data_IF_446489205336
#
_entry.id   IF_446489205336
#
_cell.length_a   1.000
_cell.length_b   1.000
_cell.length_c   1.000
_cell.angle_alpha   90.00
_cell.angle_beta   90.00
_cell.angle_gamma   90.00
#
_symmetry.space_group_name_H-M   'P 1'
#
loop_
_entity.id
_entity.type
_entity.pdbx_description
1 polymer ?
#
# COMPACT_ATOMS: atom_id res chain seq x y z
N UNK A 1 -12.96 -47.13 -36.59
CA UNK A 1 -13.38 -47.31 -35.15
C UNK A 1 -11.92 -47.52 -34.09
N UNK A 2 -11.92 -46.57 -33.89
CA UNK A 2 -12.14 -45.45 -32.24
C UNK A 2 -12.63 -46.03 -31.26
N UNK A 3 -11.11 -45.64 -30.42
CA UNK A 3 -10.94 -45.04 -28.99
C UNK A 3 -11.16 -45.59 -27.96
N UNK A 4 -10.86 -45.09 -26.68
CA UNK A 4 -9.76 -44.29 -26.24
C UNK A 4 -9.48 -44.78 -24.73
N UNK A 5 -7.89 -44.39 -24.49
CA UNK A 5 -7.22 -44.36 -23.12
C UNK A 5 -7.39 -42.73 -22.94
N UNK A 6 -8.04 -42.47 -21.05
CA UNK A 6 -8.24 -41.57 -20.91
C UNK A 6 -6.91 -40.69 -20.49
N UNK A 7 -6.89 -39.36 -20.72
CA UNK A 7 -5.77 -38.26 -19.59
C UNK A 7 -6.92 -37.65 -18.63
N UNK A 8 -6.16 -37.23 -17.62
CA UNK A 8 -6.57 -36.31 -16.72
C UNK A 8 -6.45 -34.81 -17.04
N UNK A 9 -7.60 -34.26 -16.56
CA UNK A 9 -6.98 -32.70 -16.55
C UNK A 9 -6.84 -32.21 -15.13
N UNK A 10 -5.60 -31.04 -15.33
CA UNK A 10 -5.04 -30.33 -14.92
C UNK A 10 -4.77 -28.85 -15.32
N UNK A 11 -5.24 -28.26 -14.00
CA UNK A 11 -5.70 -26.95 -14.41
C UNK A 11 -4.60 -25.85 -13.82
N UNK A 12 -4.16 -24.77 -14.26
CA UNK A 12 -2.93 -24.04 -13.80
C UNK A 12 -3.31 -22.37 -14.88
N UNK A 13 -3.21 -21.73 -13.70
CA UNK A 13 -3.50 -20.06 -13.68
C UNK A 13 -2.39 -19.34 -14.11
N UNK A 14 -2.54 -18.31 -15.44
CA UNK A 14 -1.13 -17.78 -15.54
C UNK A 14 -1.19 -16.55 -15.24
N UNK A 15 -0.35 -15.72 -14.60
CA UNK A 15 0.37 -14.11 -14.10
C UNK A 15 0.67 -13.43 -15.58
N UNK A 16 0.77 -12.20 -15.17
CA UNK A 16 1.21 -11.26 -16.63
C UNK A 16 1.85 -10.56 -15.69
N UNK A 17 3.37 -9.72 -16.27
CA UNK A 17 3.97 -8.85 -16.04
C UNK A 17 4.85 -8.38 -17.20
N UNK A 18 4.82 -7.05 -17.52
CA UNK A 18 6.22 -6.37 -18.06
C UNK A 18 6.06 -6.29 -19.50
N UNK A 19 6.10 -5.11 -20.55
CA UNK A 19 7.33 -4.62 -21.04
C UNK A 19 6.67 -3.09 -20.91
N UNK A 20 7.63 -2.04 -21.00
CA UNK A 20 8.40 -1.18 -22.52
C UNK A 20 9.68 -0.25 -21.00
N UNK A 21 10.28 -0.61 -21.59
CA UNK A 21 11.67 0.46 -21.46
C UNK A 21 13.01 0.48 -22.99
N UNK A 22 12.45 1.69 -23.54
CA UNK A 22 13.29 2.51 -24.43
C UNK A 22 13.03 3.28 -25.00
N UNK A 23 13.68 4.92 -24.69
CA UNK A 23 14.94 5.19 -24.34
C UNK A 23 15.33 6.76 -25.49
N UNK A 24 15.33 7.74 -25.21
CA UNK A 24 15.69 8.43 -26.13
C UNK A 24 16.52 9.93 -25.20
N UNK A 25 17.46 10.41 -25.50
CA UNK A 25 18.47 11.72 -24.86
C UNK A 25 17.61 12.65 -25.55
N UNK A 26 17.65 13.79 -25.13
CA UNK A 26 17.25 15.01 -25.35
C UNK A 26 17.77 16.39 -24.59
N UNK A 27 19.09 17.08 -24.73
CA UNK A 27 19.52 17.92 -24.25
C UNK A 27 18.88 19.30 -23.61
N UNK A 28 19.22 20.16 -22.75
CA UNK A 28 18.16 20.77 -22.02
C UNK A 28 18.41 22.51 -22.83
N UNK A 29 17.83 23.12 -23.01
CA UNK A 29 17.62 24.87 -23.76
C UNK A 29 17.22 25.39 -22.34
N UNK A 30 18.08 26.73 -22.89
CA UNK A 30 18.35 27.67 -21.72
C UNK A 30 17.08 28.62 -21.99
N UNK A 31 16.50 29.30 -21.30
CA UNK A 31 15.75 30.54 -21.95
C UNK A 31 16.69 31.72 -22.11
N UNK A 32 16.38 32.65 -22.81
CA UNK A 32 17.04 33.84 -22.87
C UNK A 32 15.80 34.92 -22.61
N UNK A 33 15.81 35.71 -21.92
CA UNK A 33 15.26 36.92 -21.54
C UNK A 33 15.63 37.99 -21.65
N UNK A 34 15.91 38.94 -22.57
CA UNK A 34 16.37 39.90 -22.83
C UNK A 34 15.09 41.04 -22.13
N UNK A 35 15.47 41.70 -21.48
CA UNK A 35 14.77 42.78 -21.01
C UNK A 35 15.89 44.52 -21.03
N UNK A 36 15.56 45.46 -22.10
CA UNK A 36 15.78 46.59 -22.36
C UNK A 36 15.61 47.87 -20.85
N UNK A 37 16.82 48.35 -20.40
CA UNK A 37 17.18 49.56 -19.55
C UNK A 37 16.50 50.52 -20.01
N UNK A 38 15.80 51.51 -19.46
CA UNK A 38 16.34 52.66 -18.72
C UNK A 38 15.94 53.52 -17.58
N UNK A 39 16.98 53.87 -17.05
CA UNK A 39 17.64 55.02 -16.72
C UNK A 39 17.13 55.44 -15.23
N UNK A 40 18.01 55.93 -14.44
CA UNK A 40 18.91 57.43 -13.85
C UNK A 40 19.81 57.02 -12.83
N UNK A 41 20.47 57.65 -12.46
CA UNK A 41 22.22 57.43 -11.94
C UNK A 41 22.00 58.25 -10.70
N UNK A 42 23.39 57.76 -9.97
CA UNK A 42 22.99 58.29 -7.98
C UNK A 42 24.17 59.69 -7.76
N UNK A 43 24.32 59.69 -6.98
CA UNK A 43 25.11 60.74 -6.21
C UNK A 43 26.30 59.69 -5.54
N UNK A 44 27.56 60.14 -5.54
CA UNK A 44 28.62 59.28 -4.98
C UNK A 44 29.06 59.00 -3.54
N UNK A 45 29.45 58.07 -3.51
CA UNK A 45 30.19 57.92 -1.60
C UNK A 45 31.61 56.75 -2.18
N UNK A 46 32.54 56.91 -1.44
CA UNK A 46 33.63 56.45 -1.47
C UNK A 46 34.00 55.17 -1.68
N UNK A 47 35.11 54.57 -2.25
CA UNK A 47 35.62 53.85 -2.59
C UNK A 47 36.02 52.73 -1.20
N UNK A 48 35.11 51.48 -0.63
CA UNK A 48 35.51 50.19 -0.73
C UNK A 48 36.09 49.23 -1.58
N UNK A 49 36.96 48.65 -1.67
CA UNK A 49 37.20 47.69 -2.66
C UNK A 49 36.67 46.29 -2.45
N UNK A 50 35.45 46.27 -3.13
CA UNK A 50 34.37 45.63 -2.90
C UNK A 50 35.11 43.87 -3.42
N UNK A 51 35.41 43.07 -2.88
CA UNK A 51 36.10 41.78 -3.08
C UNK A 51 35.09 41.15 -4.04
N UNK A 52 35.11 40.42 -5.08
CA UNK A 52 34.26 39.78 -6.21
C UNK A 52 33.52 38.83 -5.36
N UNK A 53 32.14 38.43 -5.65
CA UNK A 53 31.34 37.70 -4.94
C UNK A 53 32.32 36.99 -5.70
N UNK A 54 32.64 35.55 -4.56
CA UNK A 54 33.55 34.14 -5.24
C UNK A 54 32.05 33.10 -5.43
N UNK A 55 31.69 33.05 -6.47
CA UNK A 55 30.94 32.16 -7.03
C UNK A 55 31.38 31.00 -6.14
N UNK A 56 30.49 30.31 -4.69
CA UNK A 56 30.39 29.16 -4.00
C UNK A 56 30.36 27.99 -5.23
N UNK A 57 30.92 27.62 -5.85
CA UNK A 57 30.78 26.47 -6.62
C UNK A 57 29.85 24.99 -5.40
N UNK A 58 28.91 24.89 -5.79
CA UNK A 58 28.54 24.18 -4.52
C UNK A 58 28.91 22.97 -4.56
N UNK A 59 29.69 22.81 -3.21
CA UNK A 59 30.28 21.15 -3.54
C UNK A 59 29.50 20.13 -3.42
N UNK A 60 29.04 19.51 -4.15
CA UNK A 60 28.76 17.81 -3.95
C UNK A 60 29.51 17.32 -3.50
N UNK A 61 29.16 16.75 -2.29
CA UNK A 61 29.60 15.43 -1.14
C UNK A 61 29.86 14.17 -1.68
N UNK A 62 31.48 13.72 -2.14
CA UNK A 62 31.56 12.14 -2.65
C UNK A 62 30.92 11.43 -1.71
N UNK A 63 29.33 10.17 -2.07
CA UNK A 63 29.06 9.54 -1.25
C UNK A 63 28.81 8.20 -1.80
N UNK A 64 29.70 7.04 -1.21
CA UNK A 64 30.37 5.85 -1.46
C UNK A 64 28.83 4.74 -1.03
N UNK A 65 28.65 4.13 -1.90
CA UNK A 65 27.63 2.86 -1.28
C UNK A 65 28.30 2.47 0.05
N UNK A 66 27.12 1.78 0.54
CA UNK A 66 27.60 1.10 1.98
C UNK A 66 27.87 -0.18 1.80
N UNK A 67 28.74 -0.63 2.83
CA UNK A 67 28.79 -2.13 2.52
C UNK A 67 27.70 -3.22 2.99
N UNK A 68 26.81 -2.40 4.06
CA UNK A 68 25.40 -3.51 4.25
C UNK A 68 24.32 -2.89 3.90
N UNK A 69 23.27 -3.03 3.59
CA UNK A 69 21.97 -2.07 4.11
C UNK A 69 20.63 -3.07 4.33
N UNK A 70 19.74 -2.79 5.41
CA UNK A 70 18.56 -3.50 5.38
C UNK A 70 17.69 -2.12 5.48
N UNK A 71 16.88 -2.64 5.47
CA UNK A 71 14.89 -2.47 5.27
C UNK A 71 14.34 -3.18 6.14
N UNK A 72 13.12 -2.24 7.18
CA UNK A 72 12.48 -2.17 7.99
C UNK A 72 10.95 -1.77 7.67
N UNK A 73 10.11 -2.37 7.25
CA UNK A 73 8.71 -1.77 6.77
C UNK A 73 7.97 -2.15 8.08
N UNK A 74 7.27 -1.25 8.46
CA UNK A 74 6.47 -1.67 9.60
C UNK A 74 5.18 -0.81 9.51
N UNK A 75 3.90 -2.39 9.48
CA UNK A 75 2.80 -1.59 9.36
C UNK A 75 1.36 -2.23 10.49
N UNK A 76 0.97 -1.41 10.72
CA UNK A 76 -0.30 -1.93 11.90
C UNK A 76 -1.86 -1.78 10.93
N UNK A 77 -2.53 -2.41 10.99
CA UNK A 77 -3.33 -2.77 10.39
C UNK A 77 -4.97 -2.91 10.97
N UNK A 78 -6.40 -1.96 10.91
CA UNK A 78 -7.31 -2.15 11.63
C UNK A 78 -8.54 -2.62 10.28
N UNK A 79 -9.54 -2.75 10.65
CA UNK A 79 -10.45 -3.07 9.96
C UNK A 79 -11.91 -3.62 10.33
N UNK A 80 -12.74 -2.76 10.01
CA UNK A 80 -14.21 -3.33 10.77
C UNK A 80 -14.92 -4.34 9.59
N UNK A 81 -14.58 -5.16 8.50
CA UNK A 81 -15.19 -5.58 7.78
C UNK A 81 -15.06 -7.17 8.18
N UNK A 82 -16.06 -7.88 8.55
CA UNK A 82 -16.52 -9.21 9.33
C UNK A 82 -15.67 -10.08 7.48
N UNK A 83 -14.53 -10.67 8.32
CA UNK A 83 -13.24 -10.99 8.17
C UNK A 83 -13.83 -12.35 6.97
N UNK A 84 -12.92 -12.00 5.99
CA UNK A 84 -12.82 -13.77 5.06
C UNK A 84 -13.64 -14.27 4.27
N UNK A 85 -14.97 -14.52 4.42
CA UNK A 85 -16.30 -15.11 4.00
C UNK A 85 -17.18 -14.28 3.11
N UNK A 86 -16.76 -13.03 3.32
CA UNK A 86 -17.50 -12.30 2.47
C UNK A 86 -16.83 -11.83 0.93
N UNK A 87 -15.63 -11.89 1.16
CA UNK A 87 -15.14 -11.64 -0.20
C UNK A 87 -14.27 -13.32 -0.42
N UNK A 88 -14.38 -14.21 0.27
CA UNK A 88 -14.91 -15.59 -0.46
C UNK A 88 -15.94 -15.66 -1.35
N UNK A 89 -17.19 -15.16 -1.17
CA UNK A 89 -18.35 -14.95 -1.74
C UNK A 89 -18.31 -14.37 -2.95
N UNK A 90 -17.54 -13.03 -2.79
CA UNK A 90 -17.63 -12.48 -4.26
C UNK A 90 -16.59 -13.24 -5.20
N UNK A 91 -15.05 -13.85 -4.61
CA UNK A 91 -14.57 -14.74 -5.38
C UNK A 91 -15.48 -15.92 -5.74
N UNK A 92 -16.24 -16.61 -5.54
CA UNK A 92 -16.92 -17.48 -6.09
C UNK A 92 -18.11 -17.15 -7.22
N UNK A 93 -18.57 -15.88 -6.51
CA UNK A 93 -19.37 -15.16 -7.90
C UNK A 93 -19.65 -14.32 -8.99
N UNK A 94 -18.23 -14.29 -9.31
CA UNK A 94 -17.77 -13.47 -9.83
C UNK A 94 -16.78 -14.12 -11.65
N UNK A 95 -17.24 -15.65 -11.51
CA UNK A 95 -16.48 -16.23 -12.46
C UNK A 95 -15.96 -16.14 -14.05
N UNK A 96 -17.43 -14.78 -13.90
CA UNK A 96 -17.78 -14.46 -15.45
C UNK A 96 -17.13 -12.25 -15.85
N UNK A 97 -16.66 -12.32 -14.73
CA UNK A 97 -15.98 -10.28 -15.30
C UNK A 97 -15.15 -10.10 -16.19
N UNK A 98 -14.73 -10.41 -17.19
CA UNK A 98 -13.84 -10.30 -18.23
C UNK A 98 -13.45 -8.98 -18.65
N UNK A 99 -12.47 -8.67 -17.72
CA UNK A 99 -11.86 -6.96 -18.10
C UNK A 99 -11.17 -6.30 -16.69
N UNK A 100 -11.42 -5.01 -16.74
CA UNK A 100 -10.69 -4.11 -15.47
C UNK A 100 -11.20 -4.95 -13.96
N UNK A 101 -11.97 -5.45 -13.76
CA UNK A 101 -13.11 -6.18 -12.54
C UNK A 101 -11.94 -7.01 -12.81
N UNK A 102 -11.67 -7.76 -13.20
CA UNK A 102 -11.04 -9.46 -13.32
C UNK A 102 -9.52 -8.90 -12.88
N UNK A 103 -8.88 -7.98 -13.23
CA UNK A 103 -7.57 -7.68 -13.45
C UNK A 103 -7.72 -7.20 -11.86
N UNK A 104 -8.23 -6.06 -11.41
CA UNK A 104 -8.91 -5.54 -10.11
C UNK A 104 -8.83 -6.79 -8.78
N UNK A 105 -9.82 -8.24 -9.63
CA UNK A 105 -9.80 -9.48 -8.62
C UNK A 105 -8.46 -9.76 -8.28
N UNK A 106 -7.71 -10.28 -9.67
CA UNK A 106 -6.52 -10.67 -9.30
C UNK A 106 -5.28 -9.60 -8.67
N UNK A 107 -5.14 -8.54 -8.81
CA UNK A 107 -4.47 -7.82 -8.09
C UNK A 107 -5.16 -7.95 -6.46
N UNK A 108 -6.28 -8.10 -6.20
CA UNK A 108 -6.93 -8.34 -4.43
C UNK A 108 -6.40 -9.43 -4.38
N UNK A 109 -6.76 -10.60 -5.19
CA UNK A 109 -6.08 -12.05 -4.61
C UNK A 109 -4.49 -11.71 -4.05
N UNK A 110 -3.66 -11.06 -5.02
CA UNK A 110 -2.21 -10.39 -4.66
C UNK A 110 -1.88 -9.71 -3.59
N UNK A 111 -3.11 -8.95 -3.19
CA UNK A 111 -2.84 -7.66 -2.20
C UNK A 111 -3.73 -8.50 -1.06
N UNK A 112 -4.53 -9.38 -1.09
CA UNK A 112 -5.20 -10.61 0.05
C UNK A 112 -4.41 -10.95 1.13
N UNK A 113 -2.93 -11.66 1.07
CA UNK A 113 -2.45 -12.55 0.95
C UNK A 113 -3.38 -13.98 0.89
N UNK A 114 -2.51 -14.82 0.59
CA UNK A 114 -3.19 -16.24 0.42
C UNK A 114 -3.41 -16.76 1.97
N UNK A 115 -4.59 -16.56 2.36
CA UNK A 115 -5.31 -17.31 3.65
C UNK A 115 -4.89 -18.48 3.86
N UNK A 116 -3.21 -18.59 4.05
CA UNK A 116 -2.69 -20.57 4.43
C UNK A 116 -2.68 -20.20 6.07
N UNK A 117 -3.12 -21.40 6.49
CA UNK A 117 -2.81 -21.94 7.74
C UNK A 117 -1.57 -21.75 8.31
N UNK A 118 -0.80 -20.42 7.23
CA UNK A 118 1.16 -20.30 7.70
C UNK A 118 0.74 -18.92 8.58
N UNK A 119 1.97 -18.97 9.45
CA UNK A 119 1.86 -17.71 9.86
C UNK A 119 2.00 -16.02 9.28
N UNK A 120 2.95 -15.55 9.22
CA UNK A 120 3.22 -14.07 9.05
C UNK A 120 3.65 -14.16 7.43
N UNK A 121 3.36 -13.31 6.52
CA UNK A 121 3.84 -13.66 5.20
C UNK A 121 4.78 -12.28 4.68
N UNK A 122 5.85 -12.60 4.10
CA UNK A 122 6.51 -11.59 3.49
C UNK A 122 5.88 -10.59 2.70
N UNK A 123 5.94 -9.08 2.80
CA UNK A 123 5.04 -8.00 1.97
C UNK A 123 3.59 -7.38 2.10
N UNK A 124 3.42 -8.63 3.68
CA UNK A 124 1.94 -7.97 4.18
C UNK A 124 2.36 -6.62 4.90
N UNK A 125 3.31 -6.21 4.92
CA UNK A 125 2.99 -4.52 5.58
C UNK A 125 2.91 -3.96 4.47
N UNK A 126 2.76 -4.39 3.06
CA UNK A 126 2.29 -3.44 1.92
C UNK A 126 0.57 -3.57 1.61
N UNK A 127 -0.06 -5.02 2.28
CA UNK A 127 -1.52 -5.11 2.52
C UNK A 127 -2.34 -3.85 2.84
N UNK A 128 -3.51 -4.56 1.92
CA UNK A 128 -4.33 -2.95 1.84
C UNK A 128 -5.69 -2.49 3.66
N UNK A 129 -5.01 -3.17 4.64
CA UNK A 129 -5.56 -2.76 5.41
C UNK A 129 -6.67 -3.81 5.67
N UNK A 130 -6.63 -4.91 5.17
CA UNK A 130 -8.47 -6.07 5.09
C UNK A 130 -8.27 -6.83 5.97
N UNK A 131 -7.20 -6.95 6.22
CA UNK A 131 -6.55 -7.98 7.72
C UNK A 131 -6.03 -7.48 8.74
N UNK A 132 -6.70 -7.52 10.10
CA UNK A 132 -6.42 -6.65 10.71
C UNK A 132 -4.84 -7.04 11.95
N UNK A 133 -4.22 -6.94 12.34
CA UNK A 133 -2.96 -7.25 13.05
C UNK A 133 -1.45 -6.35 12.99
N UNK A 134 -0.52 -6.75 13.06
CA UNK A 134 0.72 -5.95 13.00
C UNK A 134 1.43 -6.76 12.23
N UNK A 135 2.13 -6.01 11.82
CA UNK A 135 3.39 -6.73 10.33
C UNK A 135 4.74 -5.65 10.59
N UNK A 136 5.58 -6.54 10.10
CA UNK A 136 7.30 -6.03 9.92
C UNK A 136 7.61 -6.83 8.81
N UNK A 137 8.17 -6.17 8.18
CA UNK A 137 9.50 -6.87 6.82
C UNK A 137 10.60 -6.54 6.76
N UNK A 138 11.62 -7.30 7.02
CA UNK A 138 13.23 -7.26 7.27
C UNK A 138 13.50 -7.89 6.13
N UNK A 139 14.78 -6.70 5.56
CA UNK A 139 15.41 -8.04 4.51
C UNK A 139 16.93 -6.83 4.98
N UNK A 140 17.66 -7.91 4.38
CA UNK A 140 18.87 -7.20 4.64
C UNK A 140 19.93 -7.53 3.12
N UNK A 141 21.02 -6.95 2.87
CA UNK A 141 21.83 -6.99 1.63
C UNK A 141 23.33 -6.34 1.96
N UNK A 142 24.38 -7.07 1.12
CA UNK A 142 25.92 -6.96 1.64
C UNK A 142 26.53 -6.93 0.41
N UNK A 143 27.29 -6.02 -0.32
CA UNK A 143 28.30 -6.02 -1.22
C UNK A 143 29.33 -6.82 -1.45
N UNK A 144 30.01 -7.30 -0.14
CA UNK A 144 30.68 -8.44 0.14
C UNK A 144 30.50 -9.99 -0.30
N UNK A 145 28.58 -9.81 -0.06
CA UNK A 145 28.62 -11.09 0.10
C UNK A 145 27.23 -11.17 -1.46
N UNK A 146 27.24 -10.57 -2.61
CA UNK A 146 26.14 -10.30 -3.21
C UNK A 146 24.76 -11.69 -3.34
N UNK A 147 25.87 -12.91 -3.00
CA UNK A 147 24.52 -14.23 -2.95
C UNK A 147 24.34 -14.66 -1.33
N UNK A 148 24.32 -13.77 -0.43
CA UNK A 148 23.65 -13.85 0.82
C UNK A 148 22.45 -14.69 1.07
N UNK A 149 22.47 -15.84 1.40
CA UNK A 149 21.12 -16.60 1.39
C UNK A 149 20.43 -16.77 2.53
N UNK A 150 21.17 -16.49 3.65
CA UNK A 150 20.89 -16.21 5.46
C UNK A 150 21.43 -15.21 5.99
N UNK A 151 20.78 -14.52 6.69
CA UNK A 151 21.04 -13.86 7.67
C UNK A 151 20.45 -13.61 9.21
N UNK A 152 20.81 -12.94 10.35
CA UNK A 152 20.00 -13.06 11.75
C UNK A 152 19.80 -11.71 12.10
N UNK A 153 18.68 -11.46 12.56
CA UNK A 153 18.39 -9.90 13.25
C UNK A 153 18.08 -10.43 14.90
N UNK A 154 19.09 -9.98 15.48
CA UNK A 154 18.66 -9.55 16.82
C UNK A 154 17.96 -8.76 17.12
N UNK A 155 17.06 -8.92 17.90
CA UNK A 155 15.88 -8.23 17.84
C UNK A 155 15.64 -7.81 19.51
N UNK A 156 14.77 -6.66 20.18
CA UNK A 156 14.59 -6.03 21.51
C UNK A 156 13.87 -7.14 22.29
N UNK A 157 13.82 -7.59 23.29
CA UNK A 157 12.85 -7.94 24.29
C UNK A 157 11.63 -7.35 24.11
N UNK A 158 11.50 -6.78 23.96
CA UNK A 158 10.10 -5.71 23.96
C UNK A 158 9.42 -5.99 22.21
N UNK A 159 10.10 -6.71 21.54
CA UNK A 159 9.55 -7.29 20.30
C UNK A 159 8.99 -8.65 20.96
N UNK A 160 9.15 -9.24 21.76
CA UNK A 160 8.25 -10.49 22.52
C UNK A 160 8.58 -11.61 20.98
N UNK A 161 9.28 -11.57 20.69
CA UNK A 161 9.93 -12.73 19.33
C UNK A 161 11.33 -13.74 19.59
N UNK A 162 10.88 -13.65 21.06
CA UNK A 162 12.85 -13.86 21.76
C UNK A 162 14.30 -13.26 20.63
N UNK A 163 15.13 -13.86 20.81
CA UNK A 163 16.12 -12.95 20.78
C UNK A 163 16.71 -12.52 19.23
N UNK A 164 16.07 -13.51 18.69
CA UNK A 164 16.74 -13.24 16.88
C UNK A 164 15.34 -13.41 16.16
N UNK A 165 15.80 -12.91 14.82
CA UNK A 165 14.54 -13.29 13.36
C UNK A 165 15.74 -14.08 12.61
N UNK A 166 15.48 -14.71 12.26
CA UNK A 166 15.88 -15.94 10.86
C UNK A 166 14.89 -15.12 9.60
N UNK A 167 16.27 -14.48 9.15
CA UNK A 167 15.88 -13.77 7.52
C UNK A 167 16.54 -15.32 6.46
N UNK A 168 15.84 -15.36 5.57
CA UNK A 168 16.54 -16.36 4.68
C UNK A 168 15.83 -15.61 2.87
N UNK A 169 17.04 -15.77 2.14
CA UNK A 169 16.57 -15.06 0.83
C UNK A 169 15.99 -16.59 0.17
N UNK A 170 14.62 -16.04 -0.61
CA UNK A 170 14.15 -16.93 -1.81
C UNK A 170 15.10 -18.01 -2.84
N UNK A 171 15.41 -18.94 -3.02
CA UNK A 171 16.36 -19.21 -3.99
C UNK A 171 15.82 -18.92 -5.48
N UNK A 172 16.99 -18.40 -6.13
CA UNK A 172 16.83 -18.14 -7.62
C UNK A 172 15.78 -19.00 -7.96
N UNK A 173 14.29 -18.57 -8.36
CA UNK A 173 13.64 -19.59 -9.57
C UNK A 173 14.81 -19.84 -10.74
N UNK A 174 14.58 -21.10 -10.85
CA UNK A 174 15.26 -21.56 -12.32
C UNK A 174 13.97 -20.52 -13.79
N UNK A 175 14.61 -19.92 -14.34
CA UNK A 175 13.86 -19.52 -15.38
C UNK A 175 13.26 -20.89 -15.55
N UNK A 176 11.16 -20.68 -15.53
CA UNK A 176 10.66 -21.79 -16.10
C UNK A 176 10.58 -21.35 -17.41
N UNK A 177 10.87 -22.47 -18.37
CA UNK A 177 11.09 -21.75 -19.80
C UNK A 177 9.52 -21.67 -19.65
N UNK A 178 9.13 -20.45 -20.82
CA UNK A 178 7.93 -20.02 -20.69
C UNK A 178 7.55 -21.27 -21.85
N UNK A 179 6.63 -21.55 -21.33
CA UNK A 179 5.79 -22.17 -22.26
C UNK A 179 5.12 -21.33 -23.42
N UNK A 180 5.50 -21.05 -24.18
CA UNK A 180 4.59 -19.78 -25.17
C UNK A 180 4.05 -21.11 -26.09
N UNK A 181 2.96 -21.48 -25.46
CA UNK A 181 1.71 -22.19 -26.56
C UNK A 181 1.86 -20.96 -27.97
N UNK A 182 2.59 -21.58 -29.05
CA UNK A 182 2.98 -21.27 -30.55
C UNK A 182 1.08 -21.07 -31.35
N UNK A 183 0.47 -20.99 -30.48
CA UNK A 183 -0.65 -20.91 -31.30
C UNK A 183 -0.79 -19.42 -30.85
N UNK A 184 -0.92 -18.29 -32.11
CA UNK A 184 -1.23 -17.03 -32.46
C UNK A 184 -2.90 -16.73 -31.71
N UNK A 185 -2.99 -16.83 -30.40
CA UNK A 185 -4.24 -16.72 -30.03
C UNK A 185 -4.37 -15.01 -29.96
N UNK A 186 -4.78 -14.23 -31.40
CA UNK A 186 -4.96 -13.14 -31.78
C UNK A 186 -5.56 -12.86 -30.04
N UNK A 187 -5.32 -11.84 -28.90
CA UNK A 187 -6.01 -11.26 -27.93
C UNK A 187 -7.01 -10.42 -28.25
N UNK A 188 -8.34 -11.43 -28.64
CA UNK A 188 -9.71 -10.11 -28.91
C UNK A 188 -10.25 -8.90 -27.70
N UNK A 189 -8.98 -7.77 -28.02
CA UNK A 189 -8.90 -6.71 -27.30
C UNK A 189 -10.37 -6.36 -27.24
N UNK A 190 -11.35 -6.56 -26.58
CA UNK A 190 -12.42 -6.10 -26.10
C UNK A 190 -12.24 -5.28 -25.25
N UNK A 191 -11.96 -3.84 -26.04
CA UNK A 191 -11.93 -2.51 -24.77
C UNK A 191 -13.24 -2.35 -24.04
N UNK A 192 -12.46 -2.11 -22.21
CA UNK A 192 -13.54 -2.71 -21.38
C UNK A 192 -14.31 -1.97 -21.26
N UNK A 193 -15.34 -2.11 -21.13
CA UNK A 193 -16.85 -1.28 -21.33
C UNK A 193 -17.04 -0.72 -19.46
N UNK A 194 -17.11 0.80 -19.47
CA UNK A 194 -17.67 1.28 -18.30
C UNK A 194 -17.14 2.86 -18.61
N UNK A 195 -17.25 3.18 -17.25
CA UNK A 195 -17.09 4.93 -16.57
C UNK A 195 -16.11 4.37 -15.78
N UNK A 196 -15.50 5.45 -15.55
CA UNK A 196 -14.56 5.78 -13.91
C UNK A 196 -14.87 7.56 -14.18
N UNK A 197 -15.31 7.61 -12.93
CA UNK A 197 -15.71 8.70 -11.97
C UNK A 197 -14.68 8.96 -10.80
N UNK A 198 -13.97 9.99 -10.57
CA UNK A 198 -12.82 10.63 -9.63
C UNK A 198 -13.89 11.85 -9.23
N UNK A 199 -14.09 11.32 -7.82
CA UNK A 199 -14.35 12.74 -6.70
C UNK A 199 -13.55 12.82 -5.79
N UNK A 200 -13.23 14.37 -5.33
CA UNK A 200 -12.34 14.65 -4.48
C UNK A 200 -12.20 15.60 -3.12
N UNK A 201 -12.18 15.71 -2.11
CA UNK A 201 -12.12 16.86 -1.19
C UNK A 201 -12.85 16.27 -0.33
N UNK A 202 -12.36 16.36 1.37
CA UNK A 202 -13.28 16.49 2.07
C UNK A 202 -14.34 17.57 2.37
N UNK A 203 -15.56 16.79 2.64
CA UNK A 203 -16.68 18.26 2.70
C UNK A 203 -17.70 17.20 2.29
N UNK A 204 -19.33 18.26 3.16
CA UNK A 204 -20.88 17.26 2.77
C UNK A 204 -21.22 17.59 1.75
N UNK A 205 -20.99 18.63 0.38
CA UNK A 205 -21.19 18.66 -0.59
C UNK A 205 -20.55 18.22 -2.11
N UNK A 206 -20.70 17.80 -2.83
CA UNK A 206 -19.77 17.86 -4.33
C UNK A 206 -19.52 19.56 -4.52
N UNK A 207 -18.06 19.74 -4.93
CA UNK A 207 -17.76 21.07 -5.39
C UNK A 207 -17.77 21.59 -6.97
N UNK A 208 -17.98 22.49 -7.33
CA UNK A 208 -17.83 22.70 -9.03
C UNK A 208 -17.14 22.10 -9.72
N UNK A 209 -16.61 21.68 -10.63
CA UNK A 209 -15.88 20.68 -11.18
C UNK A 209 -16.21 19.49 -11.18
N UNK A 210 -16.74 18.89 -10.22
CA UNK A 210 -16.23 17.51 -10.19
C UNK A 210 -17.87 16.68 -10.11
N UNK A 211 -17.96 15.40 -10.71
CA UNK A 211 -16.66 14.87 -10.84
C UNK A 211 -15.80 14.54 -12.22
N UNK A 212 -14.60 14.39 -11.76
CA UNK A 212 -13.93 13.79 -13.33
C UNK A 212 -14.40 12.73 -13.83
N UNK A 213 -15.04 12.57 -15.32
CA UNK A 213 -15.21 10.79 -15.55
C UNK A 213 -14.58 10.46 -16.95
N UNK A 214 -14.16 9.73 -17.15
CA UNK A 214 -13.16 8.88 -18.13
C UNK A 214 -14.29 7.67 -18.55
N UNK A 215 -14.85 7.57 -19.85
CA UNK A 215 -15.54 6.89 -20.67
C UNK A 215 -14.29 5.80 -21.36
N UNK A 216 -14.57 4.36 -20.53
CA UNK A 216 -13.17 3.44 -20.75
C UNK A 216 -13.49 2.61 -22.49
N UNK A 217 -14.26 3.13 -22.68
CA UNK A 217 -14.75 2.84 -24.62
C UNK A 217 -14.22 3.39 -25.42
N UNK A 218 -14.37 5.08 -25.12
CA UNK A 218 -14.10 6.04 -26.28
C UNK A 218 -12.59 7.08 -25.75
N UNK A 219 -12.37 6.97 -24.33
CA UNK A 219 -11.08 7.37 -23.94
C UNK A 219 -10.23 7.51 -24.88
N UNK A 220 -8.89 8.76 -25.54
CA UNK A 220 -7.55 8.60 -26.00
C UNK A 220 -6.12 8.32 -24.90
N UNK A 221 -5.21 7.90 -25.42
CA UNK A 221 -4.31 7.85 -24.24
C UNK A 221 -3.94 9.07 -23.65
N UNK A 222 -4.33 10.49 -24.18
CA UNK A 222 -4.01 11.36 -23.87
C UNK A 222 -5.42 11.79 -22.24
N UNK A 223 -6.24 11.49 -22.59
CA UNK A 223 -7.26 11.28 -21.77
C UNK A 223 -7.44 10.59 -20.42
N UNK A 224 -6.75 9.41 -21.01
CA UNK A 224 -6.03 8.19 -19.86
C UNK A 224 -4.83 9.19 -18.83
N UNK A 225 -4.17 9.62 -19.57
CA UNK A 225 -2.64 10.53 -18.94
C UNK A 225 -3.49 11.51 -17.94
N UNK A 226 -4.04 12.16 -18.57
CA UNK A 226 -5.04 13.49 -17.78
C UNK A 226 -5.56 13.68 -16.66
N UNK A 227 -6.45 11.93 -16.70
CA UNK A 227 -7.05 11.27 -15.86
C UNK A 227 -6.36 10.59 -14.55
N UNK A 228 -5.56 10.10 -15.09
CA UNK A 228 -5.21 8.85 -13.81
C UNK A 228 -3.74 9.40 -13.35
N UNK A 229 -3.77 10.99 -13.22
CA UNK A 229 -2.20 11.67 -12.43
C UNK A 229 -2.68 11.01 -10.81
N UNK A 230 -1.34 9.91 -10.67
CA UNK A 230 -0.96 9.71 -9.41
C UNK A 230 -0.08 9.94 -9.00
N UNK A 231 -0.27 10.63 -7.58
CA UNK A 231 1.23 10.50 -6.83
C UNK A 231 1.46 9.44 -6.26
N UNK A 232 2.67 9.44 -5.85
CA UNK A 232 3.65 8.19 -5.17
C UNK A 232 4.92 8.09 -5.44
N UNK A 233 5.48 7.96 -4.31
CA UNK A 233 6.60 7.83 -4.47
C UNK A 233 7.27 6.82 -3.63
N UNK A 234 6.77 5.61 -3.65
CA UNK A 234 7.15 4.43 -2.54
C UNK A 234 8.49 4.23 -2.68
N UNK A 235 9.40 4.55 -1.53
CA UNK A 235 10.80 4.62 -1.16
C UNK A 235 11.25 3.39 -1.20
N UNK A 236 12.53 2.95 -1.72
CA UNK A 236 13.09 2.02 -1.60
C UNK A 236 12.64 1.18 -0.08
N UNK A 237 11.81 -0.33 -0.10
CA UNK A 237 11.60 -0.87 1.38
C UNK A 237 12.40 -1.96 1.20
N UNK A 238 11.69 -3.09 1.96
CA UNK A 238 12.16 -4.47 2.23
C UNK A 238 12.54 -5.69 0.94
N UNK A 239 12.76 -6.16 0.40
CA UNK A 239 12.43 -7.10 -0.61
C UNK A 239 13.08 -8.74 -0.27
N UNK A 240 12.48 -9.08 -1.36
CA UNK A 240 12.34 -10.63 -0.67
C UNK A 240 12.81 -11.25 -2.34
N UNK A 241 13.91 -11.44 -2.14
CA UNK A 241 14.77 -11.85 -3.61
C UNK A 241 16.17 -12.42 -3.30
N UNK A 242 16.92 -13.17 -4.20
CA UNK A 242 18.12 -13.33 -4.10
C UNK A 242 19.15 -12.81 -3.66
N UNK A 243 19.87 -13.01 -2.63
CA UNK A 243 21.07 -12.41 -2.19
C UNK A 243 20.58 -11.02 -0.79
N UNK A 244 19.38 -11.24 -0.39
CA UNK A 244 18.29 -10.27 0.38
C UNK A 244 17.40 -11.16 1.23
N UNK A 245 18.15 -11.97 2.19
CA UNK A 245 17.76 -12.01 3.01
C UNK A 245 16.61 -12.10 3.74
N UNK A 246 15.11 -12.19 4.19
CA UNK A 246 14.48 -11.52 4.32
C UNK A 246 13.70 -12.03 5.06
N UNK A 247 12.54 -11.60 6.02
CA UNK A 247 11.74 -12.06 7.20
C UNK A 247 10.34 -11.06 6.87
N UNK A 248 9.13 -11.96 7.20
CA UNK A 248 9.30 -13.27 7.28
C UNK A 248 9.32 -14.51 6.58
N UNK A 249 9.80 -15.34 6.30
CA UNK A 249 9.87 -16.61 5.74
C UNK A 249 8.98 -17.79 5.95
N UNK A 250 9.92 -18.64 5.27
CA UNK A 250 9.37 -20.12 5.60
C UNK A 250 9.94 -21.15 5.84
N UNK A 251 10.90 -20.34 6.66
CA UNK A 251 11.90 -20.97 8.21
C UNK A 251 11.13 -20.33 9.72
N UNK A 252 10.88 -18.70 9.06
CA UNK A 252 10.61 -18.23 10.20
C UNK A 252 9.37 -17.79 10.00
N UNK A 253 7.88 -17.84 10.12
CA UNK A 253 7.07 -16.95 9.75
C UNK A 253 6.26 -16.11 11.02
N UNK A 254 7.15 -16.30 12.11
CA UNK A 254 5.96 -15.70 13.49
C UNK A 254 5.15 -14.32 13.13
N UNK A 255 4.14 -14.91 13.74
CA UNK A 255 3.38 -13.05 14.09
C UNK A 255 4.18 -12.01 14.96
N UNK A 256 4.01 -10.92 15.03
CA UNK A 256 4.24 -9.89 15.79
C UNK A 256 3.49 -9.73 17.18
N UNK A 257 3.32 -10.35 17.98
CA UNK A 257 2.57 -10.02 18.85
C UNK A 257 1.78 -9.02 19.18
N UNK A 258 0.15 -8.58 19.72
CA UNK A 258 -0.32 -7.20 19.87
C UNK A 258 0.37 -6.30 20.90
N UNK A 259 1.53 -6.90 22.09
CA UNK A 259 2.66 -6.21 22.61
C UNK A 259 3.48 -6.02 22.47
N UNK A 260 4.03 -6.26 20.86
CA UNK A 260 5.19 -5.92 21.00
C UNK A 260 6.01 -4.52 20.56
N UNK A 261 6.93 -4.18 20.87
CA UNK A 261 7.56 -2.77 20.38
C UNK A 261 9.00 -3.38 19.59
N UNK A 262 9.13 -2.59 18.65
CA UNK A 262 10.43 -2.25 17.72
C UNK A 262 11.48 -1.22 18.80
N UNK A 263 11.04 -0.95 19.65
CA UNK A 263 12.40 0.02 20.43
C UNK A 263 13.10 -0.42 20.69
N UNK A 264 14.11 -0.33 21.00
CA UNK A 264 15.53 -0.72 21.10
C UNK A 264 16.52 -0.93 20.22
N UNK A 265 17.66 -1.65 20.96
CA UNK A 265 18.90 -2.17 19.95
C UNK A 265 18.26 -3.37 18.91
N UNK A 266 18.70 -2.98 17.56
CA UNK A 266 18.85 -4.58 16.52
C UNK A 266 19.98 -4.36 16.01
N UNK A 267 20.58 -6.05 16.04
CA UNK A 267 21.55 -5.93 15.11
C UNK A 267 21.75 -6.87 13.92
N UNK A 268 22.38 -6.63 12.86
CA UNK A 268 22.66 -7.79 11.56
C UNK A 268 23.80 -8.30 11.48
N UNK A 269 23.47 -9.88 11.06
CA UNK A 269 24.79 -10.69 11.30
C UNK A 269 24.07 -11.46 9.95
N UNK A 270 26.02 -12.03 9.72
CA UNK A 270 25.42 -12.58 8.17
C UNK A 270 27.00 -12.66 7.60
N UNK A 271 27.40 -13.60 6.95
CA UNK A 271 28.43 -13.47 6.09
C UNK A 271 28.82 -11.97 5.50
N UNK A 272 29.71 -11.56 5.53
CA UNK A 272 30.20 -9.98 4.73
C UNK A 272 29.23 -9.05 5.61
N UNK A 273 28.00 -8.93 6.35
CA UNK A 273 27.76 -8.02 7.03
C UNK A 273 28.94 -7.40 8.06
N UNK A 274 29.06 -6.04 7.89
CA UNK A 274 30.06 -5.60 9.44
C UNK A 274 29.40 -5.99 10.98
N UNK A 275 30.00 -6.32 11.56
CA UNK A 275 29.46 -6.45 12.77
C UNK A 275 29.30 -5.49 13.95
N UNK A 276 29.69 -4.08 13.15
CA UNK A 276 29.28 -3.22 13.66
C UNK A 276 27.94 -2.55 13.44
N UNK A 277 27.16 -3.44 12.60
CA UNK A 277 25.78 -3.17 11.83
C UNK A 277 24.47 -3.43 13.42
N UNK A 278 24.31 -1.97 14.12
CA UNK A 278 23.43 -2.37 15.19
C UNK A 278 23.28 -0.89 15.06
N UNK A 279 21.51 -0.89 15.26
CA UNK A 279 20.35 0.64 15.00
C UNK A 279 19.67 -0.03 16.29
N UNK A 280 19.75 0.80 16.79
CA UNK A 280 18.83 1.84 18.18
C UNK A 280 17.74 2.87 17.64
N UNK A 281 16.31 1.55 17.61
CA UNK A 281 15.38 2.42 17.04
C UNK A 281 14.63 3.00 18.68
N UNK A 282 13.95 4.21 18.21
CA UNK A 282 13.38 4.86 19.37
C UNK A 282 11.90 5.04 19.19
N UNK A 283 10.90 5.40 20.34
CA UNK A 283 9.79 5.37 19.88
C UNK A 283 8.82 6.35 19.09
N UNK A 284 9.32 6.89 18.05
CA UNK A 284 8.75 7.46 16.95
C UNK A 284 8.92 6.49 15.59
N UNK A 285 9.98 5.58 15.95
CA UNK A 285 10.02 4.56 15.01
C UNK A 285 9.26 3.22 15.37
N UNK A 286 8.67 2.85 16.38
CA UNK A 286 7.87 2.31 16.96
C UNK A 286 6.59 2.02 16.30
N UNK A 287 5.63 0.53 16.17
CA UNK A 287 4.30 0.38 15.65
C UNK A 287 3.34 1.09 16.00
N UNK A 288 2.62 2.18 15.19
CA UNK A 288 1.88 2.79 15.12
C UNK A 288 0.87 2.16 15.76
N UNK A 289 -0.57 3.52 16.37
CA UNK A 289 -1.69 2.22 17.04
C UNK A 289 -2.50 1.96 15.77
N UNK A 290 -3.39 1.20 16.10
CA UNK A 290 -4.25 1.14 15.36
C UNK A 290 -5.30 2.31 14.87
N UNK A 291 -6.12 2.76 13.66
CA UNK A 291 -6.81 3.70 13.44
C UNK A 291 -7.87 3.30 13.79
N UNK A 292 -8.62 4.20 15.17
CA UNK A 292 -9.70 3.71 15.23
C UNK A 292 -10.62 4.70 14.65
N UNK A 293 -11.27 4.62 13.44
CA UNK A 293 -11.99 5.39 12.54
C UNK A 293 -13.91 5.12 12.69
N UNK A 294 -14.53 6.33 13.28
CA UNK A 294 -15.93 5.62 13.45
C UNK A 294 -16.73 6.37 12.00
N UNK A 295 -17.47 6.31 11.43
CA UNK A 295 -18.46 6.73 10.10
C UNK A 295 -19.69 7.11 10.86
N UNK A 296 -20.11 8.04 10.60
CA UNK A 296 -21.93 8.46 10.90
C UNK A 296 -22.09 8.58 9.74
N UNK A 297 -23.40 8.64 9.54
CA UNK A 297 -24.20 9.55 8.67
C UNK A 297 -25.41 10.16 8.84
N UNK A 298 -25.12 11.42 8.13
CA UNK A 298 -25.86 12.46 7.96
C UNK A 298 -26.17 12.87 7.00
N UNK A 299 -27.92 13.22 6.44
CA UNK A 299 -28.22 13.55 5.71
C UNK A 299 -27.73 13.34 4.05
N UNK A 300 -27.69 11.69 4.39
CA UNK A 300 -26.78 11.82 2.97
C UNK A 300 -25.16 11.75 3.07
N UNK A 301 -24.65 12.38 3.24
CA UNK A 301 -23.24 12.72 3.80
C UNK A 301 -22.23 11.55 4.83
N UNK A 302 -21.30 11.00 4.58
CA UNK A 302 -20.50 10.28 5.67
C UNK A 302 -19.65 11.05 6.26
N UNK A 303 -19.87 11.24 7.90
CA UNK A 303 -18.73 11.75 8.41
C UNK A 303 -18.29 10.44 8.84
N UNK A 304 -16.75 11.00 8.85
CA UNK A 304 -15.73 10.07 9.60
C UNK A 304 -14.74 10.99 10.17
N UNK A 305 -14.80 10.07 11.59
CA UNK A 305 -13.71 10.82 13.02
C UNK A 305 -12.92 9.66 12.98
N UNK A 306 -11.58 9.91 13.43
CA UNK A 306 -10.28 9.15 13.90
C UNK A 306 -10.02 9.93 15.43
N UNK A 307 -9.47 8.95 16.08
CA UNK A 307 -8.43 9.44 16.88
C UNK A 307 -7.22 10.08 16.97
N UNK A 308 -6.63 10.91 17.78
CA UNK A 308 -5.10 11.50 16.93
C UNK A 308 -4.09 10.38 17.36
N UNK A 309 -3.08 9.91 16.60
CA UNK A 309 -2.24 9.10 16.57
C UNK A 309 -0.73 9.80 16.80
N UNK A 310 -0.02 9.61 17.75
CA UNK A 310 1.14 9.90 18.08
C UNK A 310 2.07 9.57 16.96
N UNK A 311 2.73 10.71 16.51
CA UNK A 311 4.15 10.31 15.83
C UNK A 311 3.69 10.86 14.00
N UNK A 312 2.12 10.64 14.05
CA UNK A 312 2.13 10.73 12.50
C UNK A 312 2.29 12.15 12.04
N UNK A 313 2.08 11.66 10.56
CA UNK A 313 2.81 12.60 9.63
C UNK A 313 2.26 13.51 8.95
N UNK A 314 1.18 12.91 8.82
CA UNK A 314 -0.59 12.90 7.97
C UNK A 314 -1.22 11.73 7.61
N UNK A 315 -2.38 12.24 6.93
CA UNK A 315 -3.80 11.56 6.80
C UNK A 315 -4.22 11.09 5.31
N UNK A 316 -4.35 10.25 4.64
CA UNK A 316 -4.99 10.15 2.90
C UNK A 316 -6.37 9.08 3.33
N UNK A 317 -7.30 9.25 2.76
CA UNK A 317 -8.51 8.51 3.03
C UNK A 317 -9.13 8.39 1.14
N UNK A 318 -8.97 7.17 0.64
CA UNK A 318 -9.84 7.37 -0.45
C UNK A 318 -11.18 5.69 -0.12
N UNK A 319 -12.06 5.94 -1.10
CA UNK A 319 -12.85 5.18 -1.18
C UNK A 319 -13.40 4.83 -3.06
N UNK A 320 -13.68 3.01 -3.09
CA UNK A 320 -13.72 2.83 -4.18
C UNK A 320 -15.33 2.54 -4.27
N UNK A 321 -16.27 2.20 -5.09
CA UNK A 321 -17.70 1.65 -5.41
C UNK A 321 -17.88 1.51 -6.68
N UNK A 322 -18.42 0.63 -6.75
CA UNK A 322 -19.25 0.78 -8.53
C UNK A 322 -20.89 0.95 -8.65
N UNK A 323 -21.20 1.20 -9.35
CA UNK A 323 -22.60 1.39 -9.99
C UNK A 323 -22.33 0.56 -10.98
N UNK A 324 -23.68 -0.95 -10.86
CA UNK A 324 -24.20 -1.27 -12.15
C UNK A 324 -25.05 -0.61 -12.95
N UNK A 325 -24.84 -0.06 -14.12
CA UNK A 325 -25.70 0.68 -14.96
C UNK A 325 -26.34 -0.57 -15.77
N UNK A 326 -25.98 -1.34 -16.29
CA UNK A 326 -26.24 -3.03 -17.27
C UNK A 326 -25.16 -4.08 -17.11
N UNK A 327 -25.78 -5.38 -17.87
CA UNK A 327 -24.76 -6.64 -17.16
C UNK A 327 -23.82 -6.18 -17.69
N UNK A 328 -23.72 -5.47 -18.99
CA UNK A 328 -22.00 -5.44 -19.97
C UNK A 328 -21.39 -3.64 -19.51
N UNK A 329 -21.79 -2.99 -18.68
CA UNK A 329 -21.27 -1.16 -18.55
C UNK A 329 -21.70 -1.32 -16.63
N UNK A 330 -20.53 -0.82 -16.62
CA UNK A 330 -20.62 -0.17 -14.95
C UNK A 330 -20.08 0.64 -14.86
N UNK A 331 -20.39 1.83 -13.73
CA UNK A 331 -19.45 2.64 -13.44
C UNK A 331 -18.46 2.48 -12.16
N UNK A 332 -16.95 2.61 -12.46
CA UNK A 332 -16.30 3.08 -11.30
C UNK A 332 -16.21 3.98 -10.82
N UNK A 333 -16.47 4.02 -8.97
CA UNK A 333 -16.27 5.33 -8.37
C UNK A 333 -15.43 5.67 -7.70
N UNK A 334 -14.39 6.81 -7.45
CA UNK A 334 -13.59 6.78 -6.74
C UNK A 334 -13.94 8.25 -6.20
N UNK A 335 -13.38 7.87 -4.86
CA UNK A 335 -13.48 9.55 -3.52
C UNK A 335 -11.71 9.21 -3.29
N UNK A 336 -11.29 10.63 -3.38
CA UNK A 336 -10.41 11.03 -2.06
C UNK A 336 -10.29 12.10 -1.52
N UNK A 337 -9.98 11.70 -0.19
CA UNK A 337 -9.39 13.11 0.69
C UNK A 337 -8.81 14.48 0.08
N UNK A 338 -8.28 14.25 -0.88
CA UNK A 338 -7.44 15.49 -1.80
C UNK A 338 -8.42 16.75 -2.10
N UNK A 339 -7.49 17.66 -2.10
CA UNK A 339 -8.40 18.88 -2.50
C UNK A 339 -8.07 18.85 -3.97
N UNK A 340 -7.49 18.10 -4.66
CA UNK A 340 -6.74 18.13 -6.05
C UNK A 340 -7.47 16.74 -6.28
N UNK A 341 -7.89 16.59 -7.70
CA UNK A 341 -7.84 15.70 -8.31
C UNK A 341 -7.22 14.49 -8.63
N UNK A 342 -6.63 14.25 -7.74
CA UNK A 342 -5.56 12.95 -7.65
C UNK A 342 -6.12 11.54 -7.53
N UNK A 343 -6.60 10.41 -8.36
CA UNK A 343 -6.56 9.21 -8.33
C UNK A 343 -5.81 8.56 -7.08
N UNK A 344 -5.11 9.33 -6.43
CA UNK A 344 -4.85 8.22 -5.03
C UNK A 344 -4.47 7.17 -4.65
N UNK A 345 -4.21 6.21 -5.54
CA UNK A 345 -3.26 4.84 -5.50
C UNK A 345 -2.39 4.87 -5.63
N UNK A 346 -1.17 5.61 -5.75
CA UNK A 346 -0.08 5.62 -5.12
C UNK A 346 0.19 6.12 -3.66
N UNK A 347 -0.29 6.63 -3.20
CA UNK A 347 -0.60 7.75 -2.12
C UNK A 347 -1.03 6.28 -0.63
N UNK A 348 -1.94 5.29 -1.01
CA UNK A 348 -2.22 4.01 0.08
C UNK A 348 -0.96 3.38 0.46
N UNK A 349 0.52 3.58 0.42
CA UNK A 349 1.33 3.05 0.77
C UNK A 349 2.79 4.34 1.49
N UNK A 350 3.86 3.74 1.77
CA UNK A 350 4.55 4.36 2.33
C UNK A 350 5.26 5.42 1.77
N UNK A 351 5.83 6.80 2.02
CA UNK A 351 6.34 8.02 1.40
C UNK A 351 7.37 8.36 2.15
N UNK A 352 8.12 9.56 1.76
CA UNK A 352 9.27 9.78 2.19
C UNK A 352 8.55 10.92 3.31
N UNK A 353 9.33 11.12 4.21
CA UNK A 353 9.03 12.88 4.67
C UNK A 353 8.56 14.32 4.07
N UNK A 354 9.98 14.47 2.83
CA UNK A 354 9.68 15.34 2.15
C UNK A 354 8.43 15.02 1.45
N UNK A 355 8.44 14.41 0.68
CA UNK A 355 7.16 13.67 -0.25
C UNK A 355 5.60 14.26 0.45
N UNK A 356 5.25 13.52 1.84
CA UNK A 356 4.17 14.09 2.71
C UNK A 356 4.37 15.55 3.12
N UNK A 357 5.75 15.99 3.86
CA UNK A 357 5.22 17.84 3.79
C UNK A 357 5.00 18.52 3.22
N UNK A 358 5.38 17.92 1.58
CA UNK A 358 4.95 19.10 0.56
C UNK A 358 3.40 18.48 0.14
N UNK A 359 3.19 16.87 0.34
CA UNK A 359 1.69 17.16 -0.23
C UNK A 359 0.34 17.44 0.64
N UNK A 360 0.96 17.99 1.94
CA UNK A 360 0.49 18.22 2.99
C UNK A 360 0.30 20.40 2.60
N UNK A 361 1.45 20.80 2.26
CA UNK A 361 1.23 22.24 1.56
C UNK A 361 0.53 22.04 0.41
N UNK A 362 0.69 21.21 -0.67
CA UNK A 362 -0.32 20.89 -1.77
C UNK A 362 -1.46 20.43 -1.15
N UNK A 363 -2.10 20.75 -0.25
CA UNK A 363 -3.17 20.18 0.30
C UNK A 363 -3.97 18.39 -0.25
N UNK A 364 -2.89 17.87 -0.68
CA UNK A 364 -3.47 16.55 -1.27
C UNK A 364 -3.39 15.51 -0.28
N UNK A 365 -2.39 15.80 0.69
CA UNK A 365 -2.71 14.71 1.76
C UNK A 365 -3.27 15.44 3.07
N UNK A 366 -4.02 15.32 4.11
CA UNK A 366 -4.31 15.75 5.25
C UNK A 366 -3.28 15.90 6.22
N UNK A 367 -3.45 17.09 7.15
CA UNK A 367 -2.23 17.63 8.11
C UNK A 367 -2.14 16.49 9.02
N UNK A 368 -1.19 16.28 10.28
CA UNK A 368 -0.83 15.21 11.30
C UNK A 368 -2.34 15.73 12.21
N UNK A 369 -2.94 17.51 12.39
CA UNK A 369 -3.90 17.16 12.97
C UNK A 369 -5.09 17.32 12.82
N UNK A 370 -5.56 16.41 11.43
CA UNK A 370 -6.59 16.09 10.85
C UNK A 370 -7.43 15.04 11.72
N UNK A 371 -8.27 14.83 12.32
CA UNK A 371 -9.66 14.12 12.96
C UNK A 371 -10.61 13.42 12.63
N UNK A 372 -10.93 14.58 11.02
CA UNK A 372 -12.48 14.18 10.49
C UNK A 372 -12.09 14.57 9.30
N UNK A 373 -12.94 13.80 8.34
CA UNK A 373 -12.99 13.82 7.20
C UNK A 373 -14.61 13.72 6.48
N UNK A 374 -15.73 14.62 5.70
CA UNK A 374 -16.95 13.94 5.33
C UNK A 374 -16.42 13.47 3.51
N UNK A 375 -17.30 12.47 3.17
CA UNK A 375 -17.46 12.33 1.81
C UNK A 375 -19.18 12.94 1.38
N UNK A 376 -18.53 13.86 0.45
CA UNK A 376 -20.00 14.21 0.43
C UNK A 376 -21.30 13.17 -0.39
N UNK A 377 -22.41 14.11 0.24
CA UNK A 377 -23.47 13.37 0.05
C UNK A 377 -23.63 12.71 -1.61
N UNK A 378 -24.21 11.86 -2.16
CA UNK A 378 -24.28 11.07 -3.37
C UNK A 378 -23.31 10.58 -4.24
N UNK A 379 -22.18 10.70 -3.74
CA UNK A 379 -21.29 9.66 -4.71
C UNK A 379 -21.49 8.50 -4.49
N UNK A 380 -22.08 7.65 -3.82
CA UNK A 380 -21.85 6.24 -3.08
C UNK A 380 -23.41 5.93 -3.21
N UNK A 381 -24.27 6.42 -3.52
CA UNK A 381 -26.04 6.78 -3.11
C UNK A 381 -26.99 5.35 -3.24
N UNK A 382 -26.34 4.45 -4.16
CA UNK A 382 -26.76 3.31 -4.64
C UNK A 382 -25.55 2.15 -3.99
N UNK A 383 -24.53 2.58 -3.55
CA UNK A 383 -23.46 0.78 -3.64
C UNK A 383 -22.39 1.58 -2.32
N UNK A 384 -21.97 0.15 -1.74
CA UNK A 384 -21.39 0.04 -0.49
C UNK A 384 -19.68 0.97 -1.65
N UNK A 385 -18.87 1.76 -0.77
CA UNK A 385 -17.83 2.09 -1.31
C UNK A 385 -16.76 1.46 -0.65
N UNK A 386 -15.24 0.73 -0.90
CA UNK A 386 -14.21 0.14 -0.24
C UNK A 386 -13.98 1.26 0.38
N UNK A 387 -14.00 1.55 1.69
CA UNK A 387 -13.00 2.57 2.42
C UNK A 387 -11.52 1.96 2.47
N UNK A 388 -10.26 3.22 2.53
CA UNK A 388 -9.02 2.86 3.10
C UNK A 388 -8.97 4.05 3.21
N UNK A 389 -8.22 3.85 4.44
CA UNK A 389 -7.12 5.26 5.34
C UNK A 389 -5.99 4.84 5.69
N UNK A 390 -4.78 5.64 5.22
CA UNK A 390 -3.59 5.69 6.05
C UNK A 390 -3.11 7.05 6.46
N UNK A 391 -2.45 6.24 7.76
CA UNK A 391 -1.68 7.34 9.33
C UNK A 391 -0.40 7.15 8.46
N UNK A 392 0.21 8.33 7.35
CA UNK A 392 1.72 7.91 8.11
C UNK A 392 2.65 8.31 8.89
N UNK A 393 3.79 7.49 8.95
CA UNK A 393 4.61 7.61 10.08
C UNK A 393 5.88 8.28 9.40
N UNK A 394 6.58 8.52 10.60
CA UNK A 394 7.95 9.31 9.21
C UNK A 394 8.78 7.79 8.98
N UNK A 395 9.80 8.26 8.10
CA UNK A 395 10.76 7.31 7.32
C UNK A 395 11.99 7.91 8.47
N UNK A 396 12.90 6.69 8.57
CA UNK A 396 13.93 6.93 9.00
C UNK A 396 14.87 6.82 8.74
N UNK A 397 16.53 6.80 9.19
CA UNK A 397 17.61 6.37 7.79
C UNK A 397 18.45 6.22 9.24
N UNK A 398 19.45 5.37 9.52
CA UNK A 398 20.46 4.82 9.78
C UNK A 398 21.76 5.04 9.02
N UNK A 399 22.91 5.02 9.97
CA UNK A 399 23.98 5.17 8.97
C UNK A 399 25.28 5.14 10.27
N UNK A 400 26.07 4.58 9.97
CA UNK A 400 27.82 4.40 10.42
C UNK A 400 28.46 4.31 9.34
N UNK A 401 29.78 5.34 9.63
CA UNK A 401 29.79 6.69 10.23
C UNK A 401 28.57 7.19 9.68
N UNK A 402 27.83 8.09 10.64
CA UNK A 402 27.01 9.09 10.43
C UNK A 402 27.58 10.17 9.05
N UNK A 403 26.37 10.51 8.58
CA UNK A 403 26.65 11.64 7.38
C UNK A 403 27.63 13.06 7.87
N UNK A 404 29.01 12.83 7.49
CA UNK A 404 29.64 14.09 7.91
C UNK A 404 29.00 15.47 7.16
N UNK A 405 28.81 16.93 8.04
CA UNK A 405 28.12 17.70 7.53
C UNK A 405 28.98 18.35 6.90
N UNK A 406 30.34 18.65 6.56
CA UNK A 406 31.01 19.10 5.67
C UNK A 406 30.76 18.37 4.34
N UNK A 407 30.84 18.99 3.59
CA UNK A 407 30.23 17.98 1.99
C UNK A 407 31.70 17.88 1.37
N UNK A 408 32.76 18.29 1.87
CA UNK A 408 34.09 17.84 1.61
C UNK A 408 34.46 16.79 1.67
N UNK A 409 34.24 16.66 2.71
CA UNK A 409 34.69 14.96 3.33
C UNK A 409 33.93 13.80 2.71
N UNK A 410 34.51 12.84 1.97
CA UNK A 410 34.15 11.58 1.16
C UNK A 410 33.00 10.91 2.32
N UNK A 411 31.78 10.69 2.30
CA UNK A 411 31.26 10.03 3.20
C UNK A 411 31.39 8.17 2.79
N UNK A 412 31.30 7.24 3.69
CA UNK A 412 31.62 6.22 3.35
C UNK A 412 31.47 4.82 4.38
N UNK A 413 29.78 4.85 4.40
CA UNK A 413 29.44 4.28 5.69
C UNK A 413 29.46 2.87 5.32
N UNK A 414 29.84 2.10 6.46
CA UNK A 414 29.86 0.93 6.65
C UNK A 414 28.64 0.07 6.51
N UNK A 415 27.70 0.66 6.97
CA UNK A 415 26.13 0.08 6.95
C UNK A 415 25.04 1.59 6.59
N UNK A 416 24.12 0.87 6.26
CA UNK A 416 22.72 2.12 6.61
C UNK A 416 21.79 1.24 6.43
N UNK A 417 20.75 1.91 7.47
CA UNK A 417 19.31 0.84 7.41
C UNK A 417 18.23 2.21 7.45
N UNK A 418 16.98 1.90 6.59
CA UNK A 418 15.73 2.70 6.25
C UNK A 418 15.24 2.18 7.01
N UNK A 419 14.15 3.02 7.89
CA UNK A 419 13.21 2.08 8.42
C UNK A 419 11.89 3.21 7.84
N UNK A 420 10.72 2.38 7.78
CA UNK A 420 9.11 3.10 7.07
C UNK A 420 8.66 2.82 7.95
N UNK A 421 7.23 3.31 8.83
CA UNK A 421 6.02 2.86 9.58
C UNK A 421 4.79 3.65 8.78
N UNK A 422 3.63 2.93 9.07
CA UNK A 422 2.82 3.21 8.73
C UNK A 422 1.13 2.31 9.77
N UNK A 423 0.21 3.26 9.95
CA UNK A 423 -0.98 2.14 10.34
C UNK A 423 -1.84 2.60 8.83
N UNK A 424 -2.85 1.59 8.97
CA UNK A 424 -3.81 1.22 7.67
C UNK A 424 -5.11 1.54 8.34
N UNK A 425 -6.17 1.22 7.84
CA UNK A 425 -7.49 1.24 8.21
C UNK A 425 -8.59 0.95 6.74
N UNK A 426 -9.27 -0.30 6.93
CA UNK A 426 -9.98 -0.35 6.00
C UNK A 426 -11.49 -0.69 6.13
N UNK A 427 -12.55 -0.40 5.59
CA UNK A 427 -13.79 -0.47 6.14
C UNK A 427 -14.57 -0.61 4.79
N UNK A 428 -16.32 -0.45 5.10
CA UNK A 428 -17.29 -0.24 4.00
C UNK A 428 -18.11 0.77 4.14
N UNK A 429 -17.49 2.34 3.44
CA UNK A 429 -17.96 3.24 3.59
C UNK A 429 -19.82 3.41 3.48
N UNK A 430 -20.28 4.65 4.66
CA UNK A 430 -21.32 4.11 5.24
C UNK A 430 -21.75 2.82 6.08
N UNK A 431 -20.54 1.72 6.67
CA UNK A 431 -21.19 0.39 7.00
C UNK A 431 -22.16 -0.57 6.68
N UNK A 432 -22.02 -1.59 7.14
CA UNK A 432 -22.65 -3.19 6.80
C UNK A 432 -24.36 -2.97 6.64
N UNK A 433 -24.58 -1.81 7.36
CA UNK A 433 -26.34 -1.61 7.59
C UNK A 433 -27.26 -2.22 6.40
N UNK A 434 -27.19 -1.40 5.53
CA UNK A 434 -27.60 -1.67 4.35
C UNK A 434 -27.51 -2.70 2.95
N UNK A 435 -26.17 -3.49 3.37
CA UNK A 435 -25.94 -4.62 2.16
C UNK A 435 -26.93 -6.04 2.50
N UNK A 436 -27.13 -6.01 3.63
CA UNK A 436 -27.77 -7.49 4.14
C UNK A 436 -29.19 -7.07 4.28
N UNK A 437 -29.83 -6.06 3.39
CA UNK A 437 -30.94 -5.39 3.73
C UNK A 437 -32.45 -5.92 2.61
N UNK A 438 -31.34 -6.25 1.38
CA UNK A 438 -31.97 -6.63 0.03
C UNK A 438 -31.63 -8.17 -0.66
N UNK A 439 -32.44 -9.53 0.54
CA UNK A 439 -32.23 -10.38 0.31
C UNK A 439 -32.89 -11.61 0.62
N UNK A 440 -33.52 -11.17 2.22
CA UNK A 440 -34.20 -12.39 3.04
C UNK A 440 -35.82 -11.78 2.90
N UNK A 441 -36.26 -12.19 1.57
CA UNK A 441 -37.70 -12.19 1.20
C UNK A 441 -37.91 -13.36 0.62
N UNK A 442 -37.67 -14.38 1.29
CA UNK A 442 -37.74 -16.05 1.14
C UNK A 442 -37.98 -16.91 2.23
N UNK A 443 -38.68 -17.09 1.90
CA UNK A 443 -39.68 -18.32 3.64
C UNK A 443 -38.79 -18.41 4.57
N UNK A 444 -39.57 -18.28 5.91
CA UNK A 444 -40.00 -18.36 7.08
C UNK A 444 -40.00 -19.91 6.99
N UNK A 445 -39.35 -21.00 7.83
CA UNK A 445 -39.43 -22.55 7.87
C UNK A 445 -40.89 -22.35 8.80
N UNK A 446 -41.80 -23.10 8.32
CA UNK A 446 -43.15 -23.31 9.57
C UNK A 446 -42.32 -24.14 10.34
N UNK A 447 -42.66 -23.50 11.32
CA UNK A 447 -42.40 -24.70 12.40
C UNK A 447 -43.20 -25.64 12.25
N UNK A 448 -42.52 -26.65 12.33
CA UNK A 448 -43.30 -28.45 12.43
C UNK A 448 -42.83 -28.59 14.28
N UNK A 449 -43.76 -28.76 14.61
CA UNK A 449 -44.25 -29.15 15.83
C UNK A 449 -43.96 -30.96 15.91
N UNK A 450 -42.18 -30.94 16.30
CA UNK A 450 -42.44 -32.05 16.96
C UNK A 450 -42.46 -32.48 18.18
N UNK A 451 -43.99 -32.35 18.43
CA UNK A 451 -43.53 -32.82 19.99
C UNK A 451 -43.34 -34.35 20.35
N UNK A 452 -42.36 -33.97 21.23
CA UNK A 452 -42.25 -34.64 22.77
C UNK A 452 -42.44 -36.59 22.57
N UNK A 453 -42.09 -37.34 21.63
CA UNK A 453 -42.05 -38.34 21.11
C UNK A 453 -41.25 -39.42 22.23
N UNK A 454 -39.97 -38.69 22.39
CA UNK A 454 -38.61 -39.19 22.98
C UNK A 454 -38.28 -39.73 24.63
N UNK A 455 -39.85 -38.69 25.25
CA UNK A 455 -39.73 -38.47 26.36
C UNK A 455 -40.51 -39.48 27.51
N UNK A 456 -41.86 -39.90 26.60
CA UNK A 456 -42.37 -40.38 27.28
C UNK A 456 -42.26 -42.46 27.50
N UNK A 457 -41.29 -42.44 26.57
CA UNK A 457 -40.98 -43.76 25.99
C UNK A 457 -40.05 -44.37 27.23
N UNK A 458 -39.28 -43.49 27.99
CA UNK A 458 -38.36 -43.68 29.31
C UNK A 458 -39.03 -43.24 30.35
N UNK A 459 -39.97 -43.37 30.55
CA UNK A 459 -40.67 -43.16 32.35
C UNK A 459 -41.95 -44.81 32.39
N UNK A 460 -41.82 -45.49 31.40
CA UNK A 460 -42.34 -46.58 31.24
C UNK A 460 -41.60 -47.90 31.43
N UNK A 461 -40.28 -47.88 31.58
CA UNK A 461 -39.23 -49.06 31.55
C UNK A 461 -38.26 -48.84 33.21
N UNK A 462 -38.52 -48.25 34.02
CA UNK A 462 -37.77 -47.69 35.18
C UNK A 462 -38.65 -47.20 36.45
N UNK A 463 -40.33 -48.00 36.33
CA UNK A 463 -40.98 -47.79 37.43
C UNK A 463 -41.24 -48.76 38.30
N UNK A 464 -40.63 -49.14 39.10
CA UNK A 464 -41.24 -49.48 40.69
C UNK A 464 -39.84 -49.27 41.57
#
# INVERSE_FOLDING_TARGET
MSLPHARRFNTSSVSFHCFFCVGLLGAPLVPTAQAQAQTSNPPKSKSSALAKPTTIKDVTQIVKPPVALAFIDVATSASDIPGGNLMAGATQGTQSGGGLFGALTGMAKGAMGATNDRGNVFGNTHHLGFVSGKYLDVSVHTNRNPSLSDAKQIVPVSMNLGESLQLNAPIPEKPVPALIDEEPMEPSYEKPKGKISLYWGCGDTIRPGQPRTLDVASASIDDYAKFFVMRGKTSKGARWQAGHPAWPNKIDDRKLPDNASIVGQHQFLGNGIPDSFKVNLGAAQDLMPPIELTQTKKDGTVLMEWKSIPHVRGYFLSAMGGKRENDDSGEMIVWTSSELADFGFGLVDYQSNADIDRWIKEQVVLPASATHCAVPKGIFAEGAGMLRMIAYGSDAFFSYPPRPEDPKIAWEPEWQAKLRVKSVFSSILGGFGEMTGKGSDRQSPKKDEKKSKATELLKSLWGN
#
